data_IF_243556337930
#
_entry.id   IF_243556337930
#
_cell.length_a   1.000
_cell.length_b   1.000
_cell.length_c   1.000
_cell.angle_alpha   90.00
_cell.angle_beta   90.00
_cell.angle_gamma   90.00
#
_symmetry.space_group_name_H-M   'P 1'
#
loop_
_entity.id
_entity.type
_entity.pdbx_description
1 polymer ?
#
# COMPACT_ATOMS: atom_id res chain seq x y z
N UNK A 1 4.78 -67.54 -1.56
CA UNK A 1 5.15 -66.20 -0.83
C UNK A 1 6.33 -65.26 -1.29
N UNK A 2 6.71 -65.56 -2.60
CA UNK A 2 7.78 -65.28 -2.53
C UNK A 2 7.40 -63.83 -4.01
N UNK A 3 6.45 -64.04 -4.80
CA UNK A 3 6.11 -63.55 -5.89
C UNK A 3 5.38 -62.51 -5.50
N UNK A 4 4.62 -61.53 -3.93
CA UNK A 4 4.21 -60.79 -3.62
C UNK A 4 4.92 -59.96 -3.17
N UNK A 5 6.00 -59.82 -2.79
CA UNK A 5 7.78 -58.76 -2.48
C UNK A 5 7.99 -58.34 -3.43
N UNK A 6 8.12 -58.88 -4.85
CA UNK A 6 8.40 -58.20 -6.21
C UNK A 6 7.43 -57.63 -7.13
N UNK A 7 6.31 -57.53 -6.51
CA UNK A 7 5.52 -56.36 -6.85
C UNK A 7 5.07 -55.11 -6.37
N UNK A 8 5.67 -55.15 -4.96
CA UNK A 8 5.35 -54.39 -3.97
C UNK A 8 6.37 -52.86 -4.56
N UNK A 9 7.87 -53.25 -5.01
CA UNK A 9 8.87 -52.45 -4.96
C UNK A 9 8.65 -51.73 -6.21
N UNK A 10 7.93 -52.66 -7.79
CA UNK A 10 7.90 -51.68 -8.55
C UNK A 10 7.09 -50.98 -8.95
N UNK A 11 6.29 -50.64 -7.60
CA UNK A 11 5.04 -49.53 -7.59
C UNK A 11 5.89 -48.54 -6.85
N UNK A 12 6.45 -48.63 -5.87
CA UNK A 12 7.22 -47.46 -5.21
C UNK A 12 7.99 -46.53 -6.03
N UNK A 13 8.99 -47.08 -7.43
CA UNK A 13 9.98 -46.56 -8.10
C UNK A 13 9.14 -45.48 -8.99
N UNK A 14 8.07 -45.32 -9.17
CA UNK A 14 6.90 -44.97 -9.99
C UNK A 14 6.30 -43.22 -9.83
N UNK A 15 6.70 -43.10 -8.10
CA UNK A 15 5.93 -41.86 -7.54
C UNK A 15 7.78 -40.69 -7.40
N UNK A 16 8.14 -40.69 -9.24
CA UNK A 16 8.63 -39.28 -8.97
C UNK A 16 7.91 -38.34 -8.78
N UNK A 17 8.19 -38.04 -7.79
CA UNK A 17 7.23 -36.08 -8.04
C UNK A 17 8.07 -35.30 -7.95
N UNK A 18 8.11 -35.31 -9.02
CA UNK A 18 8.39 -33.59 -9.62
C UNK A 18 8.17 -32.20 -9.10
N UNK A 19 9.17 -32.26 -8.55
CA UNK A 19 8.25 -30.89 -7.51
C UNK A 19 8.95 -29.61 -8.85
N UNK A 20 8.06 -29.16 -9.49
CA UNK A 20 8.04 -27.88 -10.06
C UNK A 20 8.09 -26.76 -9.00
N UNK A 21 9.47 -26.47 -8.76
CA UNK A 21 9.21 -24.77 -8.17
C UNK A 21 9.17 -23.88 -9.15
N UNK A 22 7.92 -23.76 -9.51
CA UNK A 22 7.41 -22.36 -9.99
C UNK A 22 8.14 -21.11 -9.15
N UNK A 23 9.06 -20.89 -9.68
CA UNK A 23 9.46 -19.10 -9.30
C UNK A 23 8.65 -18.67 -10.04
N UNK A 24 7.47 -17.91 -9.20
CA UNK A 24 7.17 -16.42 -9.24
C UNK A 24 8.08 -15.36 -9.63
N UNK A 25 8.94 -15.31 -10.43
CA UNK A 25 9.80 -14.21 -10.45
C UNK A 25 8.88 -12.80 -10.57
N UNK A 26 8.24 -12.40 -9.39
CA UNK A 26 7.64 -10.71 -9.20
C UNK A 26 8.37 -9.80 -9.67
N UNK A 27 8.10 -9.53 -11.15
CA UNK A 27 9.07 -8.37 -11.85
C UNK A 27 7.95 -7.43 -11.40
N UNK A 28 8.42 -6.40 -9.94
CA UNK A 28 7.97 -4.79 -10.00
C UNK A 28 8.47 -4.18 -11.13
N UNK A 29 7.40 -4.12 -12.00
CA UNK A 29 7.98 -2.97 -12.91
C UNK A 29 7.59 -1.79 -12.05
N UNK A 30 8.23 -1.05 -11.54
CA UNK A 30 8.08 0.93 -11.33
C UNK A 30 7.06 1.27 -11.60
N UNK A 31 6.01 1.17 -11.52
CA UNK A 31 4.85 1.71 -12.36
C UNK A 31 4.68 3.22 -11.61
N UNK A 32 5.52 4.33 -12.70
CA UNK A 32 5.67 5.89 -12.42
C UNK A 32 4.12 6.26 -11.86
N UNK A 33 3.52 5.93 -10.81
CA UNK A 33 2.06 6.25 -10.76
C UNK A 33 2.34 8.06 -10.58
N UNK A 34 1.92 8.50 -10.98
CA UNK A 34 1.26 10.18 -11.45
C UNK A 34 0.01 10.04 -10.60
N UNK A 35 0.31 10.41 -9.36
CA UNK A 35 -0.15 11.24 -8.39
C UNK A 35 -1.03 11.99 -9.03
N UNK A 36 -2.20 12.36 -9.32
CA UNK A 36 -3.01 13.88 -9.53
C UNK A 36 -3.42 14.06 -8.05
N UNK A 37 -3.23 14.71 -7.35
CA UNK A 37 -3.89 15.65 -6.69
C UNK A 37 -5.08 16.29 -6.71
N UNK A 38 -6.02 15.94 -6.03
CA UNK A 38 -7.94 16.60 -6.51
C UNK A 38 -8.17 16.87 -5.58
N UNK A 39 -8.91 17.93 -4.90
CA UNK A 39 -9.52 18.59 -4.42
C UNK A 39 -11.16 18.26 -4.26
N UNK A 40 -11.43 18.05 -3.23
CA UNK A 40 -13.31 17.73 -3.22
C UNK A 40 -13.82 19.09 -2.27
N UNK A 41 -15.10 19.35 -2.66
CA UNK A 41 -15.52 19.92 -1.45
C UNK A 41 -16.67 18.47 -0.53
N UNK A 42 -16.89 19.16 0.49
CA UNK A 42 -17.70 18.06 1.31
C UNK A 42 -19.35 18.48 1.80
N UNK A 43 -19.91 17.98 1.14
CA UNK A 43 -21.42 18.40 1.57
C UNK A 43 -22.17 17.23 2.88
N UNK A 44 -22.18 17.75 3.71
CA UNK A 44 -22.69 17.48 5.59
C UNK A 44 -23.98 18.04 5.50
N UNK A 45 -24.22 15.95 5.95
CA UNK A 45 -25.86 16.21 6.39
C UNK A 45 -26.10 17.21 7.76
N UNK A 46 -27.12 17.84 7.68
CA UNK A 46 -27.55 19.08 9.35
C UNK A 46 -28.33 17.24 9.99
N UNK A 47 -28.65 16.11 9.51
CA UNK A 47 -29.14 15.26 10.37
C UNK A 47 -27.85 14.05 11.06
N UNK A 48 -28.00 14.69 12.12
CA UNK A 48 -27.03 13.46 13.22
C UNK A 48 -27.76 12.20 13.23
N UNK A 49 -26.22 11.10 12.54
CA UNK A 49 -27.00 9.35 12.87
C UNK A 49 -26.23 9.05 14.15
N UNK A 50 -26.34 7.96 14.60
CA UNK A 50 -26.39 7.42 15.71
C UNK A 50 -26.29 6.15 15.88
N UNK A 51 -25.68 4.78 15.03
CA UNK A 51 -25.81 3.58 15.04
C UNK A 51 -24.63 2.88 16.55
N UNK A 52 -25.93 1.59 16.96
CA UNK A 52 -24.70 1.16 17.94
C UNK A 52 -24.59 -0.72 17.51
N UNK A 53 -23.58 -0.72 16.79
CA UNK A 53 -22.73 -2.15 16.55
C UNK A 53 -22.63 -3.11 17.75
N UNK A 54 -22.86 -4.36 17.27
CA UNK A 54 -22.69 -5.12 18.32
C UNK A 54 -21.99 -6.27 17.76
N UNK A 55 -20.89 -6.51 18.24
CA UNK A 55 -19.48 -7.53 17.48
C UNK A 55 -20.14 -8.87 17.81
N UNK A 56 -20.55 -9.93 17.28
CA UNK A 56 -20.15 -10.99 16.93
C UNK A 56 -19.03 -12.00 18.25
N UNK A 57 -19.18 -13.24 18.53
CA UNK A 57 -18.06 -13.85 19.40
C UNK A 57 -17.09 -13.55 18.75
N UNK A 58 -17.06 -14.31 17.07
CA UNK A 58 -15.88 -14.15 16.26
C UNK A 58 -14.75 -12.84 16.30
N UNK A 59 -15.80 -11.79 15.58
CA UNK A 59 -14.87 -10.20 15.90
C UNK A 59 -14.44 -10.11 17.02
N UNK A 60 -15.21 -9.84 18.19
CA UNK A 60 -14.36 -10.20 19.72
C UNK A 60 -13.10 -10.68 19.43
N UNK A 61 -13.15 -11.82 18.77
CA UNK A 61 -11.66 -12.57 18.74
C UNK A 61 -10.64 -12.08 18.19
N UNK A 62 -10.95 -12.41 16.89
CA UNK A 62 -10.22 -11.57 15.53
C UNK A 62 -9.57 -10.47 15.71
N UNK A 63 -10.35 -9.63 15.71
CA UNK A 63 -10.68 -8.22 15.94
C UNK A 63 -9.88 -6.90 16.92
N UNK A 64 -9.18 -6.44 16.46
CA UNK A 64 -8.76 -5.10 17.50
C UNK A 64 -9.46 -4.25 18.43
N UNK A 65 -10.23 -3.18 19.23
CA UNK A 65 -10.90 -2.40 19.37
C UNK A 65 -10.95 -1.36 18.26
N UNK A 66 -9.89 -0.80 17.82
CA UNK A 66 -9.77 0.02 16.76
C UNK A 66 -10.71 -0.42 14.98
N UNK A 67 -10.38 -1.71 14.94
CA UNK A 67 -10.93 -2.94 13.94
C UNK A 67 -12.50 -2.17 13.97
N UNK A 68 -13.03 -3.11 15.32
CA UNK A 68 -14.37 -2.56 15.90
C UNK A 68 -15.11 -1.44 15.58
N UNK A 69 -14.53 -0.21 15.95
CA UNK A 69 -14.96 0.82 16.03
C UNK A 69 -15.14 1.13 14.71
N UNK A 70 -14.32 0.80 13.40
CA UNK A 70 -14.61 1.07 11.96
C UNK A 70 -14.94 0.30 11.70
N UNK A 71 -15.67 -0.73 11.74
CA UNK A 71 -16.49 -1.52 11.19
C UNK A 71 -18.22 -0.73 11.84
N UNK A 72 -18.06 -0.28 12.84
CA UNK A 72 -19.42 0.27 13.26
C UNK A 72 -19.42 1.43 12.70
N UNK A 73 -18.53 2.34 11.97
CA UNK A 73 -18.36 3.36 11.35
C UNK A 73 -19.25 3.15 10.32
N UNK A 74 -18.58 1.96 9.68
CA UNK A 74 -18.68 1.17 8.39
C UNK A 74 -20.02 1.23 8.28
N UNK A 75 -21.08 0.17 9.08
CA UNK A 75 -22.04 0.05 9.61
C UNK A 75 -23.27 1.36 9.36
N UNK A 76 -22.43 2.21 10.46
CA UNK A 76 -23.33 3.60 10.39
C UNK A 76 -23.74 4.20 9.19
N UNK A 77 -22.34 4.01 8.71
CA UNK A 77 -22.49 4.84 7.24
C UNK A 77 -23.73 4.30 5.87
N UNK A 78 -23.60 2.89 5.91
CA UNK A 78 -24.27 2.30 5.05
C UNK A 78 -25.89 2.50 5.36
N UNK A 79 -26.02 2.12 6.96
CA UNK A 79 -27.57 2.13 7.45
C UNK A 79 -27.97 3.63 6.87
N UNK A 80 -27.29 4.85 6.63
CA UNK A 80 -28.12 6.30 6.45
C UNK A 80 -27.55 6.90 5.38
N UNK A 81 -27.98 5.99 4.40
CA UNK A 81 -27.45 6.09 3.15
C UNK A 81 -26.10 6.33 2.37
N UNK A 82 -25.16 5.24 2.60
CA UNK A 82 -23.91 5.20 2.28
C UNK A 82 -22.94 6.48 1.93
N UNK A 83 -23.17 7.51 2.93
CA UNK A 83 -22.34 8.30 3.29
C UNK A 83 -20.74 7.78 3.13
N UNK A 84 -19.90 8.56 2.82
CA UNK A 84 -18.62 8.57 2.46
C UNK A 84 -17.67 8.72 3.54
N UNK A 85 -17.79 9.38 4.45
CA UNK A 85 -17.00 9.74 5.86
C UNK A 85 -18.01 10.37 6.81
N UNK A 86 -17.59 10.19 8.64
CA UNK A 86 -18.23 10.71 9.33
C UNK A 86 -17.87 11.46 10.26
N UNK A 87 -18.76 13.04 10.11
CA UNK A 87 -18.04 14.09 10.66
C UNK A 87 -18.23 14.31 11.95
N UNK A 88 -17.54 14.78 12.72
CA UNK A 88 -17.51 14.92 13.96
C UNK A 88 -17.74 14.23 15.09
N UNK A 89 -17.02 12.77 14.71
CA UNK A 89 -17.29 11.76 15.32
C UNK A 89 -17.23 11.59 16.75
N UNK A 90 -18.03 11.10 17.68
CA UNK A 90 -18.24 10.68 18.84
C UNK A 90 -18.26 8.89 18.78
N UNK A 91 -17.45 8.25 19.56
CA UNK A 91 -17.63 6.92 19.93
C UNK A 91 -17.68 6.22 21.41
N UNK A 92 -18.32 5.48 21.68
CA UNK A 92 -18.29 4.86 22.69
C UNK A 92 -18.48 3.59 22.88
N UNK A 93 -17.51 3.04 23.79
CA UNK A 93 -17.56 1.76 23.83
C UNK A 93 -17.59 1.43 24.89
N UNK A 94 -18.84 0.07 24.74
CA UNK A 94 -19.37 -0.47 26.25
C UNK A 94 -18.66 -1.74 26.49
N UNK A 95 -17.56 -2.24 27.15
CA UNK A 95 -16.75 -2.79 27.48
C UNK A 95 -17.73 -4.01 28.82
N UNK A 96 -17.60 -5.27 28.99
CA UNK A 96 -17.11 -6.18 30.18
C UNK A 96 -16.59 -5.77 31.31
N UNK A 97 -17.06 -6.35 32.62
CA UNK A 97 -15.65 -6.25 33.51
C UNK A 97 -14.80 -7.06 33.54
N UNK A 98 -14.65 -7.81 32.41
CA UNK A 98 -13.40 -8.50 31.86
C UNK A 98 -12.19 -7.40 30.96
N UNK A 99 -12.96 -6.35 30.32
CA UNK A 99 -12.10 -5.65 28.95
C UNK A 99 -12.65 -6.41 27.76
N UNK A 100 -13.70 -7.01 27.75
CA UNK A 100 -14.45 -7.40 26.44
C UNK A 100 -15.20 -6.71 25.73
N UNK A 101 -15.03 -6.00 24.82
CA UNK A 101 -16.40 -4.95 24.07
C UNK A 101 -17.30 -5.95 23.57
N UNK A 102 -18.39 -5.40 24.43
CA UNK A 102 -19.90 -6.08 24.29
C UNK A 102 -20.79 -4.88 23.18
N UNK A 103 -20.32 -3.53 22.78
CA UNK A 103 -21.05 -2.90 22.44
C UNK A 103 -20.37 -1.91 21.83
N UNK A 104 -20.58 -1.38 20.34
CA UNK A 104 -19.66 0.35 20.05
C UNK A 104 -21.09 1.14 19.53
N UNK A 105 -21.16 2.43 20.20
CA UNK A 105 -21.69 3.25 19.76
C UNK A 105 -21.14 4.28 18.85
N UNK A 106 -21.51 4.40 17.75
CA UNK A 106 -21.18 5.75 17.03
C UNK A 106 -22.04 6.91 16.58
N UNK A 107 -21.21 8.14 16.65
CA UNK A 107 -22.61 9.24 16.50
C UNK A 107 -21.88 10.49 15.48
N UNK A 108 -22.20 11.12 14.73
CA UNK A 108 -21.95 11.54 13.90
C UNK A 108 -22.23 12.42 12.73
N UNK A 109 -22.07 13.13 12.08
CA UNK A 109 -22.78 13.75 10.91
C UNK A 109 -22.23 13.25 9.34
N UNK A 110 -23.15 12.42 9.02
CA UNK A 110 -22.67 11.77 7.36
C UNK A 110 -22.40 12.98 6.57
N UNK A 111 -21.16 12.76 5.44
CA UNK A 111 -21.16 13.89 4.36
C UNK A 111 -20.67 12.89 3.31
N UNK A 112 -20.71 13.56 2.29
CA UNK A 112 -20.41 13.47 0.97
C UNK A 112 -19.38 14.04 0.18
N UNK A 113 -18.63 13.47 -0.28
CA UNK A 113 -17.73 13.94 -1.52
C UNK A 113 -17.94 14.43 -2.52
N UNK A 114 -18.07 15.88 -2.65
CA UNK A 114 -18.45 16.57 -3.84
C UNK A 114 -17.66 17.51 -4.54
N UNK A 115 -18.07 17.83 -5.76
CA UNK A 115 -16.68 19.16 -6.75
C UNK A 115 -15.70 18.48 -6.93
N UNK A 116 -15.28 17.50 -7.30
CA UNK A 116 -13.85 17.32 -7.53
C UNK A 116 -13.34 17.62 -8.53
N UNK A 117 -12.37 18.99 -8.01
CA UNK A 117 -11.73 19.36 -9.36
C UNK A 117 -10.17 19.22 -8.92
N UNK A 118 -9.10 20.14 -10.04
CA UNK A 118 -7.54 19.94 -9.80
C UNK A 118 -7.03 21.08 -8.66
N UNK A 119 -6.90 20.78 -7.62
CA UNK A 119 -6.41 22.14 -6.49
C UNK A 119 -5.85 23.56 -7.31
N UNK A 120 -6.09 25.14 -6.69
CA UNK A 120 -6.17 25.91 -6.85
C UNK A 120 -4.80 26.26 -5.79
N UNK A 121 -4.24 27.52 -5.93
CA UNK A 121 -3.43 28.13 -4.94
C UNK A 121 -3.61 28.55 -4.10
N UNK A 122 -4.91 29.00 -3.97
CA UNK A 122 -6.17 29.22 -2.86
C UNK A 122 -6.12 27.54 -1.96
N UNK A 123 -6.90 26.48 -2.54
CA UNK A 123 -6.67 25.61 -1.58
C UNK A 123 -5.48 25.14 -1.07
N UNK A 124 -4.47 25.22 -1.74
CA UNK A 124 -2.91 25.00 -1.08
C UNK A 124 -2.70 26.19 0.50
N UNK A 125 -2.95 26.85 -0.07
CA UNK A 125 -2.95 28.03 1.09
C UNK A 125 -3.89 27.50 2.39
N UNK A 126 -5.26 27.24 1.64
CA UNK A 126 -6.25 26.51 3.14
C UNK A 126 -5.66 25.27 3.60
N UNK A 127 -5.42 24.52 2.75
CA UNK A 127 -4.54 23.08 3.65
C UNK A 127 -3.55 23.41 4.35
N UNK A 128 -2.64 24.70 4.38
CA UNK A 128 -1.12 24.79 5.28
C UNK A 128 -2.25 25.43 6.33
N UNK A 129 -3.26 26.31 6.28
CA UNK A 129 -3.65 27.19 7.66
C UNK A 129 -4.96 26.12 8.39
N UNK A 130 -5.16 25.18 7.53
CA UNK A 130 -5.86 24.10 8.50
C UNK A 130 -4.88 23.04 9.43
N UNK A 131 -3.80 22.91 9.17
CA UNK A 131 -2.70 21.77 10.06
C UNK A 131 -2.77 20.52 9.27
N UNK A 132 -2.45 20.67 7.80
CA UNK A 132 -2.29 19.40 7.23
C UNK A 132 -0.87 18.71 7.43
N UNK A 133 -0.70 17.87 8.27
CA UNK A 133 0.74 17.61 8.72
C UNK A 133 1.48 16.87 7.85
N UNK A 134 0.90 16.73 6.34
CA UNK A 134 1.88 15.91 5.85
C UNK A 134 1.33 16.25 4.24
N UNK A 135 2.78 17.86 4.44
CA UNK A 135 3.02 18.37 3.01
C UNK A 135 4.51 18.49 3.08
N UNK A 136 4.73 17.04 2.22
CA UNK A 136 6.56 17.03 1.32
C UNK A 136 6.21 18.56 0.69
N UNK A 137 7.08 19.23 1.36
CA UNK A 137 7.90 20.78 0.77
C UNK A 137 7.58 20.54 -0.88
N UNK A 138 6.35 21.71 -0.99
CA UNK A 138 6.28 21.72 -2.81
C UNK A 138 7.51 22.64 -3.43
N UNK A 139 8.58 22.17 -3.45
CA UNK A 139 9.59 22.54 -4.74
C UNK A 139 8.57 22.65 -5.71
N UNK A 140 8.63 24.13 -6.17
CA UNK A 140 7.87 24.59 -7.43
C UNK A 140 8.37 24.03 -8.73
N UNK A 141 7.84 23.54 -9.59
CA UNK A 141 8.11 22.82 -11.02
C UNK A 141 8.81 24.10 -12.15
N UNK A 142 10.60 23.71 -11.38
CA UNK A 142 11.17 24.33 -12.28
C UNK A 142 10.81 24.07 -13.86
N UNK A 143 10.30 24.92 -14.58
CA UNK A 143 10.52 24.74 -16.15
C UNK A 143 11.01 23.41 -16.37
N UNK A 144 10.45 22.48 -17.03
CA UNK A 144 11.11 21.51 -17.77
C UNK A 144 11.61 21.82 -18.49
N UNK A 145 13.05 21.49 -18.22
CA UNK A 145 14.60 21.35 -19.32
C UNK A 145 13.98 21.02 -20.81
N UNK A 146 14.10 21.80 -22.08
CA UNK A 146 13.76 21.01 -22.85
C UNK A 146 14.70 20.03 -23.49
N UNK A 147 13.93 18.89 -23.64
CA UNK A 147 15.07 17.74 -24.07
C UNK A 147 15.81 17.52 -24.90
N UNK A 148 15.58 18.58 -26.27
CA UNK A 148 16.68 18.47 -27.91
C UNK A 148 17.55 18.48 -27.51
N UNK A 149 18.06 19.11 -26.40
CA UNK A 149 19.92 19.41 -26.66
C UNK A 149 20.43 18.58 -25.02
N UNK A 150 20.31 17.40 -24.96
CA UNK A 150 21.18 16.87 -23.95
C UNK A 150 22.49 16.04 -24.63
N UNK A 151 23.63 17.06 -24.87
CA UNK A 151 24.39 16.01 -25.44
C UNK A 151 25.30 15.84 -23.87
N UNK A 152 24.88 13.84 -24.53
CA UNK A 152 25.20 13.20 -22.84
C UNK A 152 27.18 13.53 -22.63
N UNK A 153 27.12 13.94 -21.62
CA UNK A 153 28.49 14.05 -20.99
C UNK A 153 28.47 12.41 -20.91
N UNK A 154 29.86 11.25 -20.74
CA UNK A 154 29.63 10.10 -20.41
C UNK A 154 30.21 10.42 -19.08
N UNK A 155 29.19 9.76 -18.35
CA UNK A 155 29.17 9.30 -16.36
C UNK A 155 30.91 8.81 -16.00
N UNK A 156 31.06 9.44 -15.32
CA UNK A 156 32.58 9.57 -15.09
C UNK A 156 32.73 7.78 -13.95
N UNK A 157 31.20 7.18 -13.57
CA UNK A 157 31.35 5.91 -13.00
C UNK A 157 31.67 4.96 -13.89
N UNK A 158 31.41 5.10 -15.49
CA UNK A 158 32.12 3.80 -16.03
C UNK A 158 33.46 3.35 -16.07
N UNK A 159 34.48 4.62 -16.13
CA UNK A 159 36.00 4.93 -16.21
C UNK A 159 36.41 3.92 -15.41
N UNK A 160 36.16 3.37 -14.40
CA UNK A 160 36.95 2.70 -12.93
C UNK A 160 37.08 1.50 -13.48
N UNK A 161 35.56 0.98 -13.93
CA UNK A 161 35.55 -0.22 -13.52
C UNK A 161 36.22 -0.77 -15.14
N UNK A 162 36.53 -0.44 -16.03
CA UNK A 162 37.48 -0.48 -17.32
C UNK A 162 38.55 -0.51 -16.70
N UNK A 163 38.93 0.65 -16.15
CA UNK A 163 40.38 0.39 -15.87
C UNK A 163 40.84 -0.76 -14.95
N UNK A 164 40.46 -1.20 -13.69
CA UNK A 164 40.43 -2.00 -13.11
C UNK A 164 40.83 -3.53 -13.62
N UNK A 165 39.75 -3.47 -14.76
CA UNK A 165 39.86 -4.85 -15.65
C UNK A 165 40.69 -5.00 -16.62
N UNK A 166 41.91 -3.96 -16.89
CA UNK A 166 42.54 -3.85 -18.12
C UNK A 166 43.79 -3.72 -17.16
N UNK A 167 44.01 -3.44 -15.61
CA UNK A 167 45.04 -3.85 -15.01
C UNK A 167 45.23 -4.93 -14.07
N UNK A 168 44.16 -6.24 -14.51
CA UNK A 168 44.45 -7.03 -13.85
C UNK A 168 44.68 -8.02 -15.19
N UNK A 169 43.97 -7.79 -16.46
CA UNK A 169 44.87 -8.77 -17.77
C UNK A 169 45.60 -8.29 -18.11
N UNK A 170 46.22 -7.52 -17.56
CA UNK A 170 47.93 -7.13 -18.34
C UNK A 170 48.50 -7.91 -16.83
N UNK A 171 48.32 -7.67 -15.95
CA UNK A 171 48.92 -8.81 -15.08
C UNK A 171 49.00 -10.44 -15.31
N UNK A 172 48.02 -10.60 -15.66
CA UNK A 172 47.46 -11.81 -15.87
C UNK A 172 48.07 -12.56 -17.08
N UNK A 173 48.10 -12.12 -17.90
CA UNK A 173 48.62 -12.42 -19.43
C UNK A 173 49.47 -11.83 -19.90
N UNK A 174 50.42 -10.97 -19.66
CA UNK A 174 51.70 -10.09 -20.01
C UNK A 174 52.57 -11.06 -19.87
N UNK A 175 53.14 -12.53 -20.07
CA UNK A 175 54.38 -13.03 -20.56
C UNK A 175 54.49 -13.04 -22.11
N UNK A 176 55.55 -12.70 -22.23
CA UNK A 176 56.99 -12.23 -23.28
C UNK A 176 56.10 -12.16 -24.47
N UNK A 177 56.75 -11.32 -25.63
CA UNK A 177 57.94 -11.41 -26.47
C UNK A 177 58.67 -10.47 -26.74
N UNK A 178 59.97 -10.45 -25.99
CA UNK A 178 60.93 -9.85 -26.74
C UNK A 178 62.51 -10.80 -26.41
#
# INVERSE_FOLDING_TARGET
MKKILLLGVVAFVLSSCTVHRASVVTTTQPVSTRTTTTVASLNISQKRISHTYKPTRSDRKRLSSAQLVQNAMYEALSNNGNADVLVKVNSYVTASAWGRVKAITVSGYPAYYVDFRQPTEADYKNLLTFGATNITEITTPKKAPDYRTVKVAPSSEQQTIVEKKKGIFQRLFGRKNK
#
